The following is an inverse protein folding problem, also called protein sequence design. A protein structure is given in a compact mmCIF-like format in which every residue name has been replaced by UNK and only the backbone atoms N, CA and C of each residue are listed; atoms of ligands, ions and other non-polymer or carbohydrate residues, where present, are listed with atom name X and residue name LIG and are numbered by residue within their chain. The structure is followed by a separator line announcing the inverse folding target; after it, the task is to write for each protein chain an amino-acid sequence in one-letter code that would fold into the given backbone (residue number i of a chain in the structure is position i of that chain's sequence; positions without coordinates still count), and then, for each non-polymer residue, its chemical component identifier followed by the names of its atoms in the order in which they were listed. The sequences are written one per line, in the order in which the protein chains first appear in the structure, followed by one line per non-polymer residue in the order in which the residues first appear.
data_IF_242015934947
#
_entry.id   IF_242015934947
#
_cell.length_a   1.000
_cell.length_b   1.000
_cell.length_c   1.000
_cell.angle_alpha   90.00
_cell.angle_beta   90.00
_cell.angle_gamma   90.00
#
_symmetry.space_group_name_H-M   'P 1'
#
loop_
_entity.id
_entity.type
_entity.pdbx_description
1 polymer ?
#
# COMPACT_ATOMS: atom_id res chain seq x y z
N UNK A 1 12.70 9.22 -19.14
CA UNK A 1 11.38 9.17 -18.54
C UNK A 1 11.10 7.88 -18.66
N UNK A 2 11.19 6.77 -17.57
CA UNK A 2 10.52 5.61 -17.50
C UNK A 2 9.29 5.57 -17.67
N UNK A 3 8.36 5.25 -19.38
CA UNK A 3 7.05 5.14 -18.99
C UNK A 3 7.04 3.43 -18.51
N UNK A 4 6.20 3.87 -17.32
CA UNK A 4 5.60 2.85 -16.87
C UNK A 4 4.37 2.37 -17.84
N UNK A 5 4.40 1.02 -18.52
CA UNK A 5 3.26 0.63 -19.22
C UNK A 5 2.16 -0.05 -18.74
N UNK A 6 0.78 0.33 -18.58
CA UNK A 6 -0.19 -0.68 -17.95
C UNK A 6 -0.26 -2.28 -17.62
N UNK A 7 0.80 -2.62 -18.59
CA UNK A 7 0.54 -3.85 -18.68
C UNK A 7 1.44 -4.90 -17.58
N UNK A 8 2.60 -3.78 -17.34
CA UNK A 8 3.26 -4.33 -16.30
C UNK A 8 2.85 -4.19 -15.02
N UNK A 9 1.86 -3.53 -14.33
CA UNK A 9 1.59 -3.11 -13.23
C UNK A 9 0.37 -4.37 -13.16
N UNK A 10 -0.39 -4.66 -14.26
CA UNK A 10 -1.61 -5.93 -14.01
C UNK A 10 -0.69 -7.50 -13.79
N UNK A 11 0.47 -7.18 -14.33
CA UNK A 11 1.15 -8.34 -14.17
C UNK A 11 1.89 -8.63 -12.54
N UNK A 12 1.82 -7.28 -12.12
CA UNK A 12 2.55 -7.00 -11.12
C UNK A 12 1.50 -7.29 -9.25
N UNK A 13 0.11 -7.19 -9.97
CA UNK A 13 -0.84 -6.99 -9.17
C UNK A 13 -1.66 -8.17 -9.11
N UNK A 14 -2.10 -8.68 -7.67
CA UNK A 14 -2.44 -9.79 -7.43
C UNK A 14 -4.32 -9.58 -7.10
N UNK A 15 -5.10 -10.49 -7.67
CA UNK A 15 -6.41 -10.07 -7.60
C UNK A 15 -6.79 -10.19 -6.35
N UNK A 16 -6.36 -11.10 -5.34
CA UNK A 16 -6.93 -10.67 -3.32
C UNK A 16 -6.34 -9.09 -3.40
N UNK A 17 -5.69 -8.64 -3.58
CA UNK A 17 -5.70 -7.04 -3.47
C UNK A 17 -6.62 -6.41 -3.69
N UNK A 18 -7.29 -6.72 -4.64
CA UNK A 18 -8.57 -6.20 -5.36
C UNK A 18 -10.09 -6.66 -4.57
N UNK A 19 -9.66 -7.22 -3.68
CA UNK A 19 -11.18 -7.88 -3.14
C UNK A 19 -11.07 -7.31 -1.61
N UNK A 20 -9.56 -7.51 -0.82
CA UNK A 20 -9.45 -7.15 -0.18
C UNK A 20 -9.40 -5.73 0.04
N UNK A 21 -9.11 -4.80 -0.97
CA UNK A 21 -9.22 -3.10 -0.90
C UNK A 21 -10.40 -2.95 -0.13
N UNK A 22 -11.36 -3.44 -0.76
CA UNK A 22 -13.03 -2.98 -0.65
C UNK A 22 -13.35 -3.36 0.59
N UNK A 23 -13.09 -3.67 1.30
CA UNK A 23 -13.31 -4.23 2.63
C UNK A 23 -12.85 -3.33 3.62
N UNK A 24 -11.13 -3.45 3.25
CA UNK A 24 -10.16 -2.45 4.23
C UNK A 24 -9.82 -1.43 4.24
N UNK A 25 -10.21 -0.66 2.77
CA UNK A 25 -9.96 0.60 2.32
C UNK A 25 -10.94 1.86 2.72
N UNK A 26 -10.83 2.73 3.28
CA UNK A 26 -11.46 4.12 3.52
C UNK A 26 -11.64 4.55 2.55
N UNK A 27 -11.45 4.17 1.27
CA UNK A 27 -11.51 4.43 -0.15
C UNK A 27 -12.25 3.43 -1.10
N UNK A 28 -13.03 2.42 -0.34
CA UNK A 28 -13.07 1.25 -1.31
C UNK A 28 -13.79 1.43 -3.18
N UNK A 29 -14.37 2.64 -2.93
CA UNK A 29 -14.42 3.05 -4.79
C UNK A 29 -13.61 3.62 -5.78
N UNK A 30 -11.91 3.95 -5.03
CA UNK A 30 -11.00 4.21 -5.62
C UNK A 30 -10.39 3.00 -6.31
N UNK A 31 -9.86 3.19 -7.51
CA UNK A 31 -8.62 2.32 -7.91
C UNK A 31 -7.96 1.79 -7.68
N UNK A 32 -7.82 0.79 -6.48
CA UNK A 32 -6.62 0.29 -5.63
C UNK A 32 -5.25 0.38 -6.60
N UNK A 33 -4.84 0.65 -7.68
CA UNK A 33 -4.03 0.54 -8.33
C UNK A 33 -3.70 1.78 -8.17
N UNK A 34 -4.30 3.08 -8.71
CA UNK A 34 -4.19 3.88 -8.82
C UNK A 34 -3.66 4.85 -7.36
N UNK A 35 -4.59 4.18 -6.39
CA UNK A 35 -4.12 4.31 -5.09
C UNK A 35 -2.40 3.95 -4.89
N UNK A 36 -2.46 2.40 -5.11
CA UNK A 36 -0.82 2.24 -5.07
C UNK A 36 0.86 3.22 -5.96
N UNK A 37 -0.29 3.49 -6.98
CA UNK A 37 1.06 4.60 -7.70
C UNK A 37 1.16 6.12 -6.69
N UNK A 38 -0.12 6.31 -5.75
CA UNK A 38 0.14 7.77 -4.91
C UNK A 38 0.56 7.14 -3.84
N UNK A 39 0.76 5.71 -3.33
CA UNK A 39 1.39 5.52 -2.08
C UNK A 39 2.64 5.70 -1.84
N UNK A 40 3.04 6.16 -0.24
CA UNK A 40 4.29 6.65 0.10
C UNK A 40 5.19 5.12 0.05
N UNK A 41 6.29 4.86 -0.47
CA UNK A 41 6.98 4.07 0.26
C UNK A 41 7.33 4.14 1.65
N UNK A 42 7.44 3.43 2.60
CA UNK A 42 7.32 3.23 4.14
C UNK A 42 8.14 2.43 4.66
N UNK A 43 9.00 2.55 5.67
CA UNK A 43 9.45 1.07 6.61
C UNK A 43 8.70 0.34 7.18
N UNK A 44 7.59 -0.41 7.29
CA UNK A 44 6.68 -1.60 7.80
C UNK A 44 7.17 -2.78 8.58
N UNK A 45 7.70 -2.36 10.08
CA UNK A 45 8.42 -3.32 10.86
C UNK A 45 8.01 -4.87 10.64
N UNK A 46 6.63 -5.16 10.35
CA UNK A 46 6.02 -6.49 10.17
C UNK A 46 6.38 -6.98 8.58
N UNK A 47 7.47 -6.38 7.87
CA UNK A 47 7.69 -6.85 6.35
C UNK A 47 9.49 -7.18 6.42
N UNK A 48 9.61 -8.04 6.85
CA UNK A 48 11.34 -8.06 7.06
C UNK A 48 11.90 -8.14 5.29
N UNK A 49 11.01 -8.75 4.32
CA UNK A 49 11.75 -9.18 2.88
C UNK A 49 10.60 -8.16 1.80
N UNK A 50 9.92 -7.16 2.52
CA UNK A 50 9.02 -6.76 1.38
C UNK A 50 8.90 -5.53 1.82
N UNK A 51 8.23 -4.25 0.83
CA UNK A 51 8.51 -3.36 0.08
C UNK A 51 6.99 -2.94 0.30
N UNK A 52 7.19 -2.17 1.73
CA UNK A 52 5.55 -1.48 2.13
C UNK A 52 5.20 -0.06 1.39
N UNK A 53 4.09 0.16 1.05
CA UNK A 53 3.31 1.65 0.54
C UNK A 53 2.30 1.76 1.50
N UNK A 54 1.87 3.41 1.84
CA UNK A 54 1.51 3.50 2.71
C UNK A 54 0.57 4.61 1.79
N UNK A 55 -1.20 4.60 1.93
CA UNK A 55 -1.87 5.07 1.19
C UNK A 55 -2.61 5.70 2.33
N UNK A 56 -2.23 7.14 2.45
CA UNK A 56 -2.83 8.11 3.52
C UNK A 56 -4.21 8.16 3.44
N UNK A 57 -5.29 8.56 2.23
CA UNK A 57 -6.37 8.50 2.14
C UNK A 57 -7.38 7.31 2.36
N UNK A 58 -6.72 6.18 1.85
CA UNK A 58 -7.14 4.76 2.33
C UNK A 58 -7.24 4.31 3.31
N UNK A 59 -6.18 5.00 4.01
CA UNK A 59 -5.66 4.33 5.67
C UNK A 59 -4.89 2.67 5.05
N UNK A 60 -4.58 2.40 4.30
CA UNK A 60 -4.27 1.20 4.02
C UNK A 60 -2.51 1.33 3.78
N UNK A 61 -1.63 0.19 4.18
CA UNK A 61 -0.76 -0.39 3.39
C UNK A 61 -0.45 -1.46 2.77
N UNK A 62 -0.15 -1.28 1.36
CA UNK A 62 -0.03 -2.15 0.11
C UNK A 62 1.36 -2.87 0.63
N UNK A 63 1.53 -4.08 0.39
CA UNK A 63 2.33 -5.09 0.86
C UNK A 63 3.30 -5.80 -0.55
N UNK A 64 4.74 -5.20 -1.61
CA UNK A 64 5.23 -5.66 -2.39
C UNK A 64 6.17 -6.65 -2.06
N UNK A 65 6.09 -7.95 -2.98
CA UNK A 65 7.18 -8.78 -2.70
C UNK A 65 7.26 -9.33 -3.95
N UNK A 66 8.79 -9.22 -4.36
CA UNK A 66 9.16 -9.35 -5.52
C UNK A 66 9.02 -8.76 -6.68
N UNK A 67 8.64 -7.80 -6.68
CA UNK A 67 8.27 -6.76 -7.70
C UNK A 67 6.79 -6.41 -7.96
N UNK A 68 5.80 -7.25 -7.00
CA UNK A 68 4.93 -7.59 -7.19
C UNK A 68 3.89 -7.37 -5.80
N UNK A 69 2.77 -6.37 -6.04
CA UNK A 69 1.63 -6.11 -5.23
C UNK A 69 0.92 -7.49 -4.48
N UNK A 70 1.34 -7.99 -3.46
CA UNK A 70 0.30 -9.34 -2.68
C UNK A 70 -0.49 -9.10 -1.82
N UNK A 71 -0.71 -7.81 -1.60
CA UNK A 71 -1.52 -7.87 -0.18
C UNK A 71 -1.86 -6.16 0.27
N UNK A 72 -2.98 -5.80 0.83
CA UNK A 72 -3.28 -4.51 1.19
C UNK A 72 -3.83 -4.88 2.74
N UNK A 73 -3.26 -3.80 3.72
CA UNK A 73 -3.81 -3.90 5.02
C UNK A 73 -3.95 -2.94 5.72
N UNK A 74 -5.85 -2.99 6.53
CA UNK A 74 -5.70 -1.67 7.02
C UNK A 74 -4.86 -1.08 8.14
N UNK A 75 -4.47 0.13 7.71
CA UNK A 75 -3.45 0.37 9.22
C UNK A 75 -3.99 0.52 10.47
N UNK A 76 -5.55 0.85 10.57
CA UNK A 76 -6.15 1.03 11.31
C UNK A 76 -6.24 -0.52 12.27
N UNK A 77 -6.10 -1.81 11.41
CA UNK A 77 -6.12 -3.18 11.95
C UNK A 77 -4.96 -3.42 12.95
N UNK A 78 -3.92 -2.58 12.86
CA UNK A 78 -2.41 -2.72 13.45
C UNK A 78 -2.30 -1.95 14.63
N UNK A 79 -1.47 -2.56 15.51
CA UNK A 79 -1.16 -2.41 16.82
C UNK A 79 -0.83 -0.49 16.39
N UNK A 80 -1.02 0.08 17.70
CA UNK A 80 -1.03 1.29 17.80
C UNK A 80 0.10 2.11 17.77
N UNK A 81 1.29 1.16 18.05
CA UNK A 81 2.73 1.57 17.33
C UNK A 81 2.95 1.69 16.19
N UNK A 82 2.75 0.48 15.42
CA UNK A 82 2.57 0.26 13.69
C UNK A 82 2.48 1.38 13.69
N UNK A 83 0.69 2.07 13.93
CA UNK A 83 0.61 3.11 13.25
C UNK A 83 1.07 4.43 13.22
N UNK A 84 1.51 4.63 14.70
CA UNK A 84 2.49 5.30 14.80
C UNK A 84 3.90 5.49 14.05
N UNK A 85 4.37 4.04 14.24
CA UNK A 85 5.60 4.56 12.94
C UNK A 85 5.86 4.66 11.75
N UNK A 86 4.28 4.40 11.20
CA UNK A 86 3.96 4.33 9.72
C UNK A 86 3.64 5.78 9.23
N UNK A 87 2.36 6.29 10.38
CA UNK A 87 1.86 8.03 10.10
C UNK A 87 3.36 8.88 10.50
N UNK A 88 4.43 8.48 11.16
CA UNK A 88 5.64 9.43 11.48
C UNK A 88 6.67 9.72 10.27
N UNK A 89 6.27 8.67 9.22
CA UNK A 89 6.91 8.24 8.34
C UNK A 89 6.99 9.61 7.01
N UNK A 90 5.19 9.81 7.10
CA UNK A 90 4.76 10.27 5.80
C UNK A 90 4.63 11.54 6.24
N UNK A 91 4.81 12.00 8.09
CA UNK A 91 4.20 13.18 8.27
C UNK A 91 5.38 14.36 8.67
N UNK A 92 7.27 13.73 8.26
CA UNK A 92 8.35 13.88 8.62
C UNK A 92 8.76 14.76 7.12
N UNK A 93 8.18 14.98 6.34
CA UNK A 93 8.38 15.94 5.33
C UNK A 93 7.61 17.49 5.46
N UNK A 94 8.12 17.79 6.71
CA UNK A 94 8.41 18.83 7.20
C UNK A 94 9.89 19.48 7.23
#
# INVERSE_FOLDING_TARGET
MSERSPTKLAERWDNHVSESWFERSRTPYRDPRGAFDDAVPVHYPSADDAEAFYDPEGDVVFIEYAGKVRTCIALSDRPEWEQAHVRKQVTSDE
#
